data_IF_456777013925
#
_entry.id   IF_456777013925
#
_cell.length_a   1.000
_cell.length_b   1.000
_cell.length_c   1.000
_cell.angle_alpha   90.00
_cell.angle_beta   90.00
_cell.angle_gamma   90.00
#
_symmetry.space_group_name_H-M   'P 1'
#
loop_
_entity.id
_entity.type
_entity.pdbx_description
1 polymer ?
#
# COMPACT_ATOMS: atom_id res chain seq x y z
N UNK A 1 14.54 6.17 -2.21
CA UNK A 1 14.73 4.88 -2.97
C UNK A 1 13.51 5.38 -4.00
N UNK A 2 14.10 5.18 -5.38
CA UNK A 2 13.06 5.01 -6.62
C UNK A 2 12.33 3.82 -6.78
N UNK A 3 11.41 3.72 -7.97
CA UNK A 3 10.45 2.49 -7.88
C UNK A 3 11.36 1.67 -8.59
N UNK A 4 12.23 1.67 -9.04
CA UNK A 4 13.26 0.90 -9.84
C UNK A 4 13.96 -0.17 -8.74
N UNK A 5 14.74 0.60 -7.85
CA UNK A 5 15.19 0.17 -6.46
C UNK A 5 14.24 -0.45 -5.51
N UNK A 6 13.40 -0.07 -5.32
CA UNK A 6 12.29 -0.23 -4.43
C UNK A 6 11.56 -2.27 -5.02
N UNK A 7 11.45 -1.96 -6.53
CA UNK A 7 10.92 -3.21 -7.14
C UNK A 7 11.96 -4.33 -7.12
N UNK A 8 13.39 -3.61 -7.14
CA UNK A 8 14.33 -4.89 -7.01
C UNK A 8 14.41 -4.90 -5.38
N UNK A 9 14.09 -4.57 -4.67
CA UNK A 9 14.02 -4.64 -3.29
C UNK A 9 13.08 -6.20 -2.91
N UNK A 10 12.43 -6.13 -3.69
CA UNK A 10 10.74 -7.43 -3.70
C UNK A 10 11.34 -8.94 -3.79
N UNK A 11 12.92 -9.16 -4.20
CA UNK A 11 13.54 -10.25 -4.33
C UNK A 11 14.27 -10.93 -3.30
N UNK A 12 14.37 -9.29 -2.08
CA UNK A 12 15.21 -9.88 -0.73
C UNK A 12 14.13 -10.49 -0.20
N UNK A 13 15.11 -10.93 0.71
CA UNK A 13 13.94 -11.86 2.48
C UNK A 13 13.51 -11.18 3.27
N UNK A 14 13.52 -9.47 3.20
CA UNK A 14 13.21 -8.97 4.23
C UNK A 14 13.37 -7.40 3.62
N UNK A 15 12.11 -6.85 3.78
CA UNK A 15 12.20 -5.18 3.43
C UNK A 15 13.66 -4.50 3.95
N UNK A 16 14.01 -3.52 2.99
CA UNK A 16 15.27 -2.97 2.62
C UNK A 16 14.96 -1.62 4.74
N UNK A 17 16.21 -1.53 4.98
CA UNK A 17 16.16 -1.34 6.84
C UNK A 17 16.08 0.05 5.95
N UNK A 18 15.16 0.96 6.94
CA UNK A 18 14.82 2.53 6.71
C UNK A 18 13.86 2.95 5.55
N UNK A 19 13.04 1.85 5.10
CA UNK A 19 11.70 1.83 4.47
C UNK A 19 10.59 2.73 5.14
N UNK A 20 9.83 3.86 5.03
CA UNK A 20 9.10 4.34 5.67
C UNK A 20 7.62 3.20 5.92
N UNK A 21 6.95 3.17 6.96
CA UNK A 21 5.97 2.34 6.86
C UNK A 21 4.62 2.11 5.75
N UNK A 22 4.56 2.62 5.45
CA UNK A 22 3.79 2.51 4.06
C UNK A 22 4.46 1.88 2.44
N UNK A 23 6.32 2.66 2.70
CA UNK A 23 6.49 1.38 1.59
C UNK A 23 7.11 -0.07 2.25
N UNK A 24 6.98 -0.50 3.60
CA UNK A 24 7.44 -1.60 4.35
C UNK A 24 5.88 -2.20 3.74
N UNK A 25 4.72 -1.68 4.62
CA UNK A 25 3.86 -2.61 4.10
C UNK A 25 3.24 -3.07 1.99
N UNK A 26 3.58 -2.27 1.59
CA UNK A 26 3.52 -2.15 -0.03
C UNK A 26 4.07 -3.58 -0.62
N UNK A 27 5.88 -3.35 0.08
CA UNK A 27 6.63 -4.31 0.28
C UNK A 27 6.09 -5.46 0.56
N UNK A 28 5.41 -5.95 1.91
CA UNK A 28 4.65 -6.93 2.05
C UNK A 28 3.88 -7.32 1.19
N UNK A 29 2.50 -6.63 0.84
CA UNK A 29 1.58 -6.87 -0.11
C UNK A 29 2.52 -7.46 -1.54
N UNK A 30 3.51 -7.00 -2.25
CA UNK A 30 3.70 -7.44 -3.28
C UNK A 30 5.06 -8.86 -3.11
N UNK A 31 4.77 -9.41 -2.24
CA UNK A 31 5.88 -10.64 -1.51
C UNK A 31 4.38 -11.73 -1.07
N UNK A 32 3.02 -10.99 -1.18
CA UNK A 32 2.31 -11.97 -0.30
C UNK A 32 1.80 -12.01 0.93
N UNK A 33 2.38 -11.31 1.66
CA UNK A 33 1.98 -11.01 2.83
C UNK A 33 1.06 -9.88 3.10
N UNK A 34 -0.16 -10.69 3.08
CA UNK A 34 -1.43 -9.59 2.78
C UNK A 34 -1.35 -9.00 4.63
N UNK A 35 -1.09 -9.81 5.34
CA UNK A 35 -1.37 -9.96 7.09
C UNK A 35 -0.38 -9.04 7.53
N UNK A 36 0.52 -8.90 6.85
CA UNK A 36 1.77 -7.74 7.82
C UNK A 36 1.82 -6.46 6.88
N UNK A 37 1.25 -6.59 5.51
CA UNK A 37 0.61 -5.39 4.80
C UNK A 37 -0.29 -4.32 5.45
N UNK A 38 -1.79 -5.17 6.15
CA UNK A 38 -2.64 -5.04 7.03
C UNK A 38 -2.49 -4.26 7.95
N UNK A 39 -1.63 -5.04 9.49
CA UNK A 39 -0.59 -4.70 10.60
C UNK A 39 -0.56 -3.03 10.14
N UNK A 40 0.61 -2.80 9.21
CA UNK A 40 0.75 -1.20 9.25
C UNK A 40 0.09 -0.13 9.00
N UNK A 41 -0.80 -0.69 7.34
CA UNK A 41 -2.06 0.29 7.60
C UNK A 41 -3.34 -0.06 8.67
N UNK A 42 -3.19 -0.28 9.49
CA UNK A 42 -4.08 -0.27 10.59
C UNK A 42 -3.62 0.18 11.64
N UNK A 43 -2.03 0.14 11.69
CA UNK A 43 -1.16 0.90 12.49
C UNK A 43 -1.36 2.67 13.00
N UNK A 44 -2.16 3.29 12.04
CA UNK A 44 -2.27 4.56 12.42
C UNK A 44 -3.22 5.26 11.37
N UNK A 45 -4.79 4.37 11.29
CA UNK A 45 -6.11 4.00 10.51
C UNK A 45 -6.32 5.99 11.29
N UNK A 46 -6.48 6.95 10.06
CA UNK A 46 -7.44 8.51 10.29
C UNK A 46 -6.11 8.88 9.84
N UNK A 47 -4.78 8.73 9.63
CA UNK A 47 -4.04 9.25 8.32
C UNK A 47 -3.98 9.08 7.64
N UNK A 48 -4.54 9.98 6.33
CA UNK A 48 -4.42 10.00 5.19
C UNK A 48 -3.99 8.47 4.13
N UNK A 49 -2.91 8.73 4.17
CA UNK A 49 -1.91 7.75 3.71
C UNK A 49 -2.07 6.25 3.68
N UNK A 50 -2.28 6.06 5.22
CA UNK A 50 -2.79 4.76 5.98
C UNK A 50 -4.26 4.30 5.39
N UNK A 51 -5.25 5.36 5.65
CA UNK A 51 -6.42 4.97 5.17
C UNK A 51 -6.24 4.83 3.48
N UNK A 52 -5.74 5.27 2.58
CA UNK A 52 -4.85 5.50 1.49
C UNK A 52 -4.59 3.77 1.31
N UNK A 53 -3.65 3.25 1.91
CA UNK A 53 -3.26 2.05 2.03
C UNK A 53 -4.16 1.11 1.91
N UNK A 54 -4.63 1.05 2.92
CA UNK A 54 -5.76 0.32 3.51
C UNK A 54 -6.94 0.03 2.28
N UNK A 55 -7.17 1.46 1.74
CA UNK A 55 -7.94 1.06 0.55
C UNK A 55 -7.97 0.45 -0.43
N UNK A 56 -6.51 0.44 -0.86
CA UNK A 56 -6.07 -0.56 -1.83
C UNK A 56 -5.99 -2.03 -1.84
N UNK A 57 -5.54 -1.71 -0.50
CA UNK A 57 -5.27 -3.74 0.28
C UNK A 57 -7.09 -3.90 0.09
N UNK A 58 -7.85 -3.34 0.50
CA UNK A 58 -9.11 -4.24 0.53
C UNK A 58 -9.81 -4.09 -0.54
N UNK A 59 -9.15 -3.13 -1.88
CA UNK A 59 -9.46 -3.58 -3.25
C UNK A 59 -8.83 -4.58 -3.94
N UNK A 60 -7.98 -5.18 -3.24
CA UNK A 60 -7.04 -5.90 -3.94
C UNK A 60 -7.56 -7.35 -3.57
N UNK A 61 -8.21 -7.68 -2.33
CA UNK A 61 -8.98 -8.50 -2.01
C UNK A 61 -9.95 -8.68 -2.47
N UNK A 62 -10.95 -7.66 -2.93
CA UNK A 62 -11.97 -8.15 -4.03
C UNK A 62 -13.05 -7.02 -2.90
N UNK A 63 -12.66 -6.69 -1.63
CA UNK A 63 -13.68 -6.29 -0.64
C UNK A 63 -14.54 -4.85 -1.45
N UNK A 64 -15.14 -4.61 -2.65
CA UNK A 64 -15.36 -3.16 -2.73
C UNK A 64 -16.15 -2.30 -2.17
N UNK A 65 -16.74 -2.82 -0.94
CA UNK A 65 -17.22 -2.41 -0.26
C UNK A 65 -16.71 -1.31 0.60
N UNK A 66 -15.98 -2.06 1.48
CA UNK A 66 -15.10 -1.76 2.62
C UNK A 66 -13.64 -0.77 1.72
N UNK A 67 -13.46 -1.08 0.48
CA UNK A 67 -12.08 -0.65 0.01
C UNK A 67 -12.92 0.98 -0.54
N UNK A 68 -14.13 1.00 -0.62
CA UNK A 68 -14.95 2.19 -0.81
C UNK A 68 -14.94 3.23 0.38
N UNK A 69 -15.29 2.39 1.75
CA UNK A 69 -14.89 3.09 2.65
C UNK A 69 -13.96 3.71 3.05
N UNK A 70 -12.86 2.95 2.75
CA UNK A 70 -11.35 3.20 2.97
C UNK A 70 -10.61 4.75 2.26
N UNK A 71 -11.25 4.59 0.84
CA UNK A 71 -11.22 5.58 -0.08
C UNK A 71 -11.35 6.77 0.54
N UNK A 72 -12.89 7.02 0.99
CA UNK A 72 -13.62 7.93 1.35
C UNK A 72 -12.94 8.56 2.56
N UNK A 73 -12.51 7.47 3.21
CA UNK A 73 -11.80 8.18 4.87
C UNK A 73 -10.13 8.71 4.43
N UNK A 74 -9.86 8.11 3.29
CA UNK A 74 -8.64 8.75 2.72
C UNK A 74 -8.77 9.82 1.95
N UNK A 75 -9.85 10.73 2.03
CA UNK A 75 -10.24 11.44 1.07
C UNK A 75 -10.10 11.87 -0.38
N UNK A 76 -9.88 10.31 -1.35
CA UNK A 76 -9.55 10.13 -2.75
C UNK A 76 -10.49 9.46 -3.05
N UNK A 77 -10.85 9.66 -4.10
CA UNK A 77 -11.29 9.18 -5.41
C UNK A 77 -11.20 7.48 -5.46
N UNK A 78 -12.42 6.40 -6.06
CA UNK A 78 -11.71 5.23 -5.92
C UNK A 78 -11.17 4.89 -6.97
N UNK A 79 -9.73 4.50 -6.88
CA UNK A 79 -9.10 4.06 -7.86
C UNK A 79 -9.65 3.10 -9.44
N UNK A 80 -9.74 3.46 -10.78
CA UNK A 80 -10.75 2.70 -11.56
C UNK A 80 -9.50 1.55 -12.65
N UNK A 81 -8.35 2.08 -12.50
CA UNK A 81 -6.91 1.61 -13.27
C UNK A 81 -6.98 0.28 -12.67
N UNK A 82 -5.58 -0.43 -13.07
CA UNK A 82 -5.13 -2.26 -12.63
C UNK A 82 -4.29 -1.94 -11.48
N UNK A 83 -4.86 -2.84 -10.65
CA UNK A 83 -4.12 -2.83 -9.09
C UNK A 83 -2.67 -2.67 -9.26
N UNK A 84 -2.28 -3.20 -10.30
CA UNK A 84 -0.50 -3.26 -10.36
C UNK A 84 -0.26 -1.50 -10.26
N UNK A 85 -1.31 -0.88 -10.92
CA UNK A 85 -0.62 0.90 -11.54
C UNK A 85 -1.18 1.57 -10.23
N UNK A 86 -2.61 1.16 -9.25
CA UNK A 86 -2.13 1.65 -8.18
C UNK A 86 -1.18 1.49 -7.52
N UNK A 87 -0.34 0.51 -7.06
CA UNK A 87 0.40 0.03 -6.16
C UNK A 87 1.81 1.20 -6.61
N UNK A 88 1.64 0.77 -7.99
CA UNK A 88 3.23 1.81 -8.23
C UNK A 88 2.98 3.39 -7.94
N UNK A 89 1.48 3.67 -7.90
CA UNK A 89 1.30 4.72 -7.63
C UNK A 89 1.75 5.73 -6.16
N UNK A 90 1.39 4.50 -5.55
CA UNK A 90 1.45 4.60 -3.55
C UNK A 90 3.15 4.16 -3.82
N UNK A 91 3.66 3.55 -4.06
CA UNK A 91 4.90 3.52 -3.89
C UNK A 91 5.82 4.69 -4.15
N UNK A 92 5.38 5.12 -5.89
CA UNK A 92 6.25 6.51 -5.75
C UNK A 92 5.50 8.05 -5.39
N UNK A 93 4.38 7.69 -4.81
CA UNK A 93 3.57 8.50 -3.67
C UNK A 93 4.51 9.12 -2.41
N UNK A 94 5.38 7.88 -1.93
CA UNK A 94 5.69 7.38 -0.57
C UNK A 94 7.18 7.41 -0.55
N UNK A 95 7.97 8.39 -1.55
CA UNK A 95 9.32 7.69 -1.56
C UNK A 95 10.27 8.70 -0.74
N UNK A 96 9.65 9.45 0.09
CA UNK A 96 10.93 11.03 0.93
C UNK A 96 11.38 10.71 1.59
#
# INVERSE_FOLDING_TARGET
>A
MNLNEFTASLAQPTPPVGLNPILTALWHDANGDWEAAHEVAQSREGTPAYDRLHAYLHRKEGDAFNAGYWYRRARTSVYTGPLADEWRELVEANQD
#
